data_IF_241830935200
#
_entry.id   IF_241830935200
#
_cell.length_a   1.000
_cell.length_b   1.000
_cell.length_c   1.000
_cell.angle_alpha   90.00
_cell.angle_beta   90.00
_cell.angle_gamma   90.00
#
_symmetry.space_group_name_H-M   'P 1'
#
loop_
_entity.id
_entity.type
_entity.pdbx_description
1 polymer ?
#
# COMPACT_ATOMS: atom_id res chain seq x y z
N UNK A 1 1.25 31.20 -15.48
CA UNK A 1 2.09 30.78 -16.53
C UNK A 1 3.68 30.06 -15.90
N UNK A 2 3.79 29.73 -14.72
CA UNK A 2 5.19 29.22 -14.45
C UNK A 2 5.10 27.92 -14.41
N UNK A 3 4.19 27.13 -14.66
CA UNK A 3 4.03 25.26 -14.04
C UNK A 3 5.04 25.09 -15.62
N UNK A 4 4.43 25.45 -17.06
CA UNK A 4 4.66 25.13 -18.00
C UNK A 4 5.93 24.89 -18.46
N UNK A 5 7.08 25.99 -17.36
CA UNK A 5 8.62 25.90 -17.43
C UNK A 5 9.18 24.83 -17.10
N UNK A 6 8.50 24.28 -15.71
CA UNK A 6 9.75 23.30 -14.83
C UNK A 6 8.97 21.66 -15.63
N UNK A 7 8.10 21.54 -16.07
CA UNK A 7 7.52 20.87 -17.02
C UNK A 7 8.79 20.67 -18.36
N UNK A 8 8.61 21.47 -18.95
CA UNK A 8 10.06 21.12 -19.99
C UNK A 8 11.28 20.69 -19.43
N UNK A 9 11.27 21.33 -18.11
CA UNK A 9 12.88 20.83 -17.93
C UNK A 9 12.85 19.35 -17.06
N UNK A 10 11.65 19.33 -17.12
CA UNK A 10 11.84 17.59 -16.47
C UNK A 10 11.64 16.59 -17.42
N UNK A 11 11.08 16.81 -18.89
CA UNK A 11 10.91 16.24 -19.56
C UNK A 11 12.70 15.82 -20.74
N UNK A 12 13.27 17.33 -20.60
CA UNK A 12 14.47 17.42 -21.22
C UNK A 12 15.69 16.80 -20.81
N UNK A 13 15.79 16.52 -19.24
CA UNK A 13 16.55 15.70 -18.05
C UNK A 13 16.40 14.10 -18.49
N UNK A 14 15.35 13.82 -18.82
CA UNK A 14 15.01 12.22 -19.35
C UNK A 14 15.73 11.81 -20.29
N UNK A 15 16.29 12.40 -21.48
CA UNK A 15 16.54 12.26 -22.84
C UNK A 15 18.01 12.01 -23.22
N UNK A 16 18.71 12.29 -22.01
CA UNK A 16 20.17 12.69 -22.06
C UNK A 16 21.29 11.63 -21.82
N UNK A 17 21.11 10.16 -21.22
CA UNK A 17 21.88 9.10 -21.12
C UNK A 17 21.42 7.92 -21.75
N UNK A 18 21.92 8.03 -23.13
CA UNK A 18 21.39 5.76 -23.49
C UNK A 18 23.67 5.77 -23.38
N UNK A 19 23.57 4.91 -22.21
CA UNK A 19 25.31 3.67 -22.12
C UNK A 19 24.65 2.65 -21.07
N UNK A 20 24.66 1.49 -22.04
CA UNK A 20 24.42 0.04 -20.95
C UNK A 20 25.44 -0.12 -20.30
N UNK A 21 24.94 -0.34 -18.93
CA UNK A 21 25.94 -0.53 -17.61
C UNK A 21 24.99 -1.74 -16.61
N UNK A 22 25.12 -2.97 -16.55
CA UNK A 22 24.73 -4.06 -15.97
C UNK A 22 24.88 -3.49 -14.36
N UNK A 23 23.22 -3.55 -13.64
CA UNK A 23 22.99 -3.29 -11.73
C UNK A 23 22.41 -4.30 -11.39
N UNK A 24 22.48 -4.76 -10.83
CA UNK A 24 20.89 -4.99 -9.96
C UNK A 24 19.88 -3.90 -9.32
N UNK A 25 18.99 -4.24 -10.05
CA UNK A 25 17.67 -3.34 -9.55
C UNK A 25 17.22 -3.96 -8.08
N UNK A 26 17.46 -2.97 -6.88
CA UNK A 26 16.75 -3.03 -6.13
C UNK A 26 15.01 -2.64 -6.11
N UNK A 27 14.02 -3.77 -5.91
CA UNK A 27 12.69 -3.69 -6.45
C UNK A 27 12.38 -2.74 -5.82
N UNK A 28 11.31 -1.95 -6.42
CA UNK A 28 10.85 -1.35 -5.70
C UNK A 28 8.87 -1.40 -5.80
N UNK A 29 8.36 -1.87 -4.54
CA UNK A 29 6.82 -2.59 -4.53
C UNK A 29 5.50 -1.44 -5.29
N UNK A 30 5.61 -1.74 -6.30
CA UNK A 30 4.33 -1.65 -6.96
C UNK A 30 2.84 -2.48 -5.98
N UNK A 31 2.35 -1.85 -6.10
CA UNK A 31 0.85 -2.71 -5.10
C UNK A 31 0.77 -4.16 -6.09
N UNK A 32 1.38 -5.08 -5.77
CA UNK A 32 1.13 -6.28 -6.76
C UNK A 32 0.45 -6.99 -6.27
N UNK A 33 -1.01 -7.41 -7.16
CA UNK A 33 -1.54 -8.37 -6.08
C UNK A 33 -0.61 -9.42 -5.45
N UNK A 34 -1.48 -10.09 -4.29
CA UNK A 34 -0.22 -11.32 -3.84
C UNK A 34 -0.79 -12.46 -5.43
N UNK A 35 0.75 -12.83 -5.65
CA UNK A 35 0.76 -14.01 -6.42
C UNK A 35 0.76 -14.81 -5.12
N UNK A 36 -0.04 -15.99 -5.58
CA UNK A 36 0.32 -17.17 -4.31
C UNK A 36 1.78 -17.52 -4.32
N UNK A 37 2.45 -17.42 -2.79
CA UNK A 37 3.23 -18.56 -2.81
C UNK A 37 4.03 -19.02 -3.39
N UNK A 38 5.07 -19.37 -4.12
CA UNK A 38 5.13 -20.59 -4.77
C UNK A 38 5.30 -21.91 -4.24
N UNK A 39 4.85 -22.98 -4.74
CA UNK A 39 4.48 -24.14 -4.00
C UNK A 39 6.17 -25.04 -3.86
N UNK A 40 7.08 -24.72 -4.27
CA UNK A 40 7.83 -25.38 -4.22
C UNK A 40 9.02 -24.36 -3.76
N UNK A 41 10.14 -24.70 -2.78
CA UNK A 41 11.18 -23.46 -2.51
C UNK A 41 12.24 -23.36 -3.67
N UNK A 42 12.16 -23.93 -4.64
CA UNK A 42 12.56 -23.10 -6.02
C UNK A 42 11.90 -21.71 -6.69
N UNK A 43 11.52 -20.63 -5.61
CA UNK A 43 10.54 -19.85 -5.85
C UNK A 43 11.29 -19.09 -7.12
N UNK A 44 10.36 -18.73 -8.39
CA UNK A 44 10.09 -17.89 -9.09
C UNK A 44 9.57 -16.53 -7.98
N UNK A 45 11.05 -16.21 -7.60
CA UNK A 45 10.86 -14.71 -6.16
C UNK A 45 10.36 -13.65 -7.46
N UNK A 46 9.32 -13.25 -8.02
CA UNK A 46 9.37 -12.19 -8.90
C UNK A 46 9.84 -10.84 -7.86
N UNK A 47 11.42 -10.76 -8.03
CA UNK A 47 12.38 -9.63 -7.60
C UNK A 47 12.06 -9.25 -6.15
N UNK A 48 12.63 -10.06 -5.47
CA UNK A 48 13.33 -9.86 -4.44
C UNK A 48 14.27 -11.03 -4.01
N UNK A 49 15.32 -10.45 -3.86
CA UNK A 49 16.48 -11.22 -3.42
C UNK A 49 16.52 -10.72 -1.97
N UNK A 50 15.73 -11.54 -1.05
CA UNK A 50 15.57 -11.33 -0.12
C UNK A 50 16.94 -12.02 0.11
N UNK A 51 18.16 -11.21 0.93
CA UNK A 51 19.20 -11.93 1.33
C UNK A 51 18.44 -12.91 2.77
N UNK A 52 19.30 -13.93 1.89
CA UNK A 52 18.97 -15.27 2.29
C UNK A 52 19.33 -15.88 4.00
N UNK A 53 20.17 -14.59 4.49
CA UNK A 53 20.66 -13.77 5.94
C UNK A 53 21.01 -13.33 6.23
N UNK A 54 20.65 -12.26 6.35
CA UNK A 54 20.84 -10.30 7.10
C UNK A 54 20.65 -10.90 8.27
N UNK A 55 21.66 -10.45 9.48
CA UNK A 55 21.84 -9.94 10.64
C UNK A 55 22.53 -8.96 10.46
N UNK A 56 21.72 -7.68 10.58
CA UNK A 56 22.26 -6.37 10.30
C UNK A 56 21.41 -5.70 11.11
N UNK A 57 21.64 -4.60 11.95
CA UNK A 57 21.35 -2.72 12.48
C UNK A 57 21.52 -2.26 11.15
N UNK A 58 20.42 -1.51 10.66
CA UNK A 58 20.30 -0.36 9.78
C UNK A 58 19.57 0.60 10.65
N UNK A 59 20.39 2.04 10.18
CA UNK A 59 20.12 3.35 10.49
C UNK A 59 20.19 4.17 9.49
N UNK A 60 19.00 4.91 9.58
CA UNK A 60 19.04 6.25 8.70
C UNK A 60 18.06 7.74 9.22
N UNK A 61 18.49 8.72 7.87
CA UNK A 61 17.92 9.84 8.65
C UNK A 61 17.57 10.13 7.34
N UNK A 62 16.03 10.67 7.27
CA UNK A 62 15.43 11.19 6.07
C UNK A 62 15.55 12.67 6.22
N UNK A 63 15.43 13.32 5.31
CA UNK A 63 15.56 14.97 5.35
C UNK A 63 14.68 15.18 3.50
N UNK A 64 12.87 15.39 4.44
CA UNK A 64 12.80 16.02 2.82
C UNK A 64 12.07 17.14 2.82
N UNK A 65 12.02 18.26 1.85
CA UNK A 65 11.28 19.45 2.06
C UNK A 65 10.04 19.44 0.39
N UNK A 66 9.04 20.05 0.77
CA UNK A 66 8.10 19.56 -0.14
C UNK A 66 6.89 21.10 -0.33
N UNK A 67 6.67 21.65 -1.67
CA UNK A 67 5.94 22.23 -1.95
C UNK A 67 3.92 21.28 -2.11
N UNK A 68 3.49 21.97 -1.32
CA UNK A 68 1.95 21.51 -1.74
C UNK A 68 0.92 22.52 -1.86
N UNK A 69 0.34 22.51 -3.04
CA UNK A 69 -0.27 23.64 -3.59
C UNK A 69 -1.71 24.27 -2.69
N UNK A 70 -2.05 22.68 -2.47
CA UNK A 70 -3.70 22.73 -1.37
C UNK A 70 -3.30 21.84 -0.01
N UNK A 71 -2.27 22.45 0.77
CA UNK A 71 -1.87 21.96 1.94
C UNK A 71 -2.83 21.77 3.20
N UNK A 72 -3.77 22.61 3.11
CA UNK A 72 -5.27 22.55 3.96
C UNK A 72 -6.20 23.55 2.95
N UNK A 73 -7.42 24.29 3.76
CA UNK A 73 -8.75 24.89 3.02
C UNK A 73 -8.70 26.39 3.85
N UNK A 74 -8.29 27.25 3.44
CA UNK A 74 -8.32 28.32 4.18
C UNK A 74 -9.99 28.71 4.83
N UNK A 75 -10.29 29.90 5.14
CA UNK A 75 -11.50 29.91 6.27
C UNK A 75 -12.57 30.71 5.33
N UNK A 76 -11.90 31.08 4.09
CA UNK A 76 -13.30 31.47 2.87
C UNK A 76 -13.23 30.11 1.81
N UNK A 77 -13.18 29.09 2.28
CA UNK A 77 -12.76 28.10 1.08
C UNK A 77 -12.02 27.45 0.03
N UNK A 78 -10.94 28.35 0.40
CA UNK A 78 -10.06 28.59 -0.83
C UNK A 78 -8.66 27.27 -0.37
N UNK A 79 -7.89 26.83 -1.32
CA UNK A 79 -6.81 25.96 -1.11
C UNK A 79 -5.85 27.16 -0.66
N UNK A 80 -4.57 26.58 0.41
CA UNK A 80 -3.29 27.25 0.88
C UNK A 80 -2.52 26.99 0.54
N UNK A 81 -1.64 26.81 0.04
CA UNK A 81 -0.61 26.48 -0.36
C UNK A 81 0.54 26.66 0.55
N UNK A 82 1.34 25.94 0.99
CA UNK A 82 2.60 25.72 2.08
C UNK A 82 3.66 25.00 1.29
N UNK A 83 4.73 25.30 2.30
CA UNK A 83 6.37 24.39 2.75
C UNK A 83 6.11 23.56 3.68
N UNK A 84 6.45 21.90 3.52
CA UNK A 84 6.55 21.68 4.77
C UNK A 84 7.71 21.30 4.30
N UNK A 85 8.68 20.92 5.63
CA UNK A 85 10.40 20.73 6.12
C UNK A 85 9.99 19.00 6.82
N UNK A 86 10.57 18.21 6.79
CA UNK A 86 10.15 17.30 7.14
C UNK A 86 11.56 16.01 7.57
N UNK A 87 11.85 15.84 9.17
CA UNK A 87 12.77 15.10 9.54
C UNK A 87 12.39 13.30 9.80
N UNK A 88 12.97 12.22 9.11
CA UNK A 88 12.39 11.04 9.71
C UNK A 88 13.78 10.01 9.79
N UNK A 89 14.32 10.04 11.53
CA UNK A 89 15.06 8.99 11.84
C UNK A 89 14.38 7.79 11.73
N UNK A 90 15.14 6.97 10.81
CA UNK A 90 14.57 5.26 11.05
C UNK A 90 15.76 4.43 11.95
N UNK A 91 14.88 3.23 12.18
CA UNK A 91 16.12 2.29 13.06
C UNK A 91 15.14 1.05 12.36
N UNK A 92 16.23 0.17 11.98
CA UNK A 92 15.61 -1.05 11.25
C UNK A 92 16.61 -2.49 12.01
N UNK A 93 15.76 -3.07 12.84
CA UNK A 93 16.38 -4.65 13.08
C UNK A 93 16.44 -5.49 12.35
N UNK A 94 16.93 -6.24 11.35
CA UNK A 94 16.95 -7.64 10.58
C UNK A 94 17.56 -9.09 11.37
N UNK A 95 17.53 -9.96 11.35
CA UNK A 95 17.65 -10.90 12.42
C UNK A 95 17.52 -11.97 11.58
N UNK A 96 18.03 -12.98 11.02
CA UNK A 96 17.67 -14.57 10.24
C UNK A 96 18.73 -15.35 11.37
N UNK A 97 17.74 -16.18 12.01
CA UNK A 97 18.37 -17.53 12.43
C UNK A 97 18.16 -18.92 11.65
N UNK A 98 18.24 -20.16 11.73
CA UNK A 98 18.18 -21.39 11.19
C UNK A 98 16.86 -21.42 10.92
N UNK A 99 15.45 -21.07 11.70
CA UNK A 99 14.46 -21.19 11.55
C UNK A 99 13.58 -19.92 11.75
N UNK A 100 14.15 -19.00 12.10
CA UNK A 100 13.40 -17.62 12.62
C UNK A 100 14.10 -16.25 11.58
N UNK A 101 13.04 -15.89 10.60
CA UNK A 101 13.49 -14.45 10.20
C UNK A 101 13.00 -13.47 10.83
N UNK A 102 13.41 -12.15 11.33
CA UNK A 102 12.24 -11.11 11.85
C UNK A 102 12.86 -10.05 11.42
N UNK A 103 12.18 -9.25 11.04
CA UNK A 103 12.36 -7.70 10.79
C UNK A 103 11.38 -7.18 11.67
N UNK A 104 12.07 -5.83 12.73
CA UNK A 104 11.53 -5.08 13.25
C UNK A 104 12.15 -3.13 12.32
N UNK A 105 10.83 -2.71 11.93
CA UNK A 105 11.33 -0.95 11.68
C UNK A 105 10.84 -0.30 12.84
N UNK A 106 11.34 1.14 13.28
CA UNK A 106 10.54 2.37 13.68
C UNK A 106 11.32 3.13 13.16
N UNK A 107 10.17 4.38 12.52
CA UNK A 107 10.58 5.32 12.11
C UNK A 107 9.63 6.77 12.11
N UNK A 108 10.07 7.78 13.35
CA UNK A 108 9.26 8.62 13.85
C UNK A 108 9.49 9.58 12.87
N UNK A 109 8.49 10.63 12.76
CA UNK A 109 8.78 11.60 11.57
C UNK A 109 8.06 12.90 12.22
N UNK A 110 8.78 14.04 11.93
CA UNK A 110 8.43 15.39 12.45
C UNK A 110 7.87 16.29 11.35
N UNK A 111 7.34 16.74 10.75
CA UNK A 111 6.91 17.64 9.94
C UNK A 111 6.61 18.85 10.53
N UNK A 112 7.46 19.77 9.49
CA UNK A 112 6.89 21.44 10.26
C UNK A 112 6.29 22.67 8.81
N UNK A 113 5.42 22.96 8.77
CA UNK A 113 5.31 23.83 8.14
C UNK A 113 5.33 25.58 8.37
N UNK A 114 5.81 25.76 6.87
CA UNK A 114 6.22 27.44 7.29
C UNK A 114 4.85 28.45 7.94
N UNK A 115 4.03 28.50 6.99
CA UNK A 115 3.00 29.98 6.80
C UNK A 115 2.12 28.94 7.78
N UNK A 116 1.69 27.76 7.62
CA UNK A 116 0.55 27.06 8.79
C UNK A 116 1.28 26.08 9.65
N UNK A 117 2.24 26.87 11.01
CA UNK A 117 2.52 26.10 12.16
C UNK A 117 1.41 24.99 12.83
N UNK A 118 0.31 25.61 12.64
CA UNK A 118 -0.74 24.71 13.51
C UNK A 118 -1.09 23.25 12.49
N UNK A 119 -0.66 22.91 11.51
CA UNK A 119 -0.41 21.76 11.07
C UNK A 119 1.25 21.11 11.08
N UNK A 120 2.14 21.56 12.41
CA UNK A 120 3.06 20.64 12.58
C UNK A 120 2.91 19.97 13.48
N UNK A 121 3.53 18.62 12.84
CA UNK A 121 3.35 17.43 13.58
C UNK A 121 4.44 16.18 13.72
N UNK A 122 4.07 14.95 14.08
CA UNK A 122 4.54 14.39 14.77
C UNK A 122 3.93 12.77 14.21
N UNK A 123 4.75 12.30 13.74
CA UNK A 123 3.98 11.03 13.41
C UNK A 123 4.73 9.64 13.70
N UNK A 124 3.96 8.76 13.72
CA UNK A 124 4.83 7.24 13.81
C UNK A 124 4.89 5.97 13.16
N UNK A 125 6.14 5.18 12.41
CA UNK A 125 5.69 4.52 12.09
C UNK A 125 5.89 3.67 12.82
N UNK A 126 5.58 2.21 12.99
CA UNK A 126 6.59 1.04 13.49
C UNK A 126 6.12 -0.17 12.66
N UNK A 127 7.01 -1.10 12.34
CA UNK A 127 6.40 -2.21 11.76
C UNK A 127 7.43 -3.53 12.18
N UNK A 128 6.74 -4.85 12.21
CA UNK A 128 7.17 -6.29 12.56
C UNK A 128 7.12 -7.20 11.75
N UNK A 129 7.84 -8.14 10.84
CA UNK A 129 7.97 -8.79 10.55
C UNK A 129 8.25 -9.76 10.88
N UNK A 130 7.89 -10.85 11.10
CA UNK A 130 8.26 -12.57 11.21
C UNK A 130 7.98 -13.70 10.62
N UNK A 131 8.85 -14.33 10.04
CA UNK A 131 8.97 -15.35 9.86
C UNK A 131 9.42 -16.83 10.12
N UNK A 132 8.20 -17.69 11.05
CA UNK A 132 8.91 -19.01 11.49
C UNK A 132 8.85 -19.85 11.10
N UNK A 133 9.67 -20.99 10.80
CA UNK A 133 9.60 -22.20 10.36
C UNK A 133 9.43 -22.99 11.40
N UNK A 134 8.01 -23.57 11.35
CA UNK A 134 7.87 -24.70 12.56
C UNK A 134 8.26 -26.09 12.34
N UNK A 135 8.31 -26.26 11.07
CA UNK A 135 8.58 -27.57 10.68
C UNK A 135 9.19 -27.48 9.15
N UNK A 136 9.72 -28.65 8.49
CA UNK A 136 10.27 -28.38 7.02
C UNK A 136 8.67 -28.16 6.05
N UNK A 137 7.94 -28.17 6.39
CA UNK A 137 6.49 -28.04 5.49
C UNK A 137 5.44 -26.82 6.55
N UNK A 138 5.89 -26.38 7.34
CA UNK A 138 5.09 -25.44 8.27
C UNK A 138 6.02 -24.37 8.45
N UNK A 139 5.25 -22.84 7.87
CA UNK A 139 5.33 -21.63 8.02
C UNK A 139 4.15 -20.89 8.82
N UNK A 140 4.84 -20.35 9.93
CA UNK A 140 4.15 -19.26 10.40
C UNK A 140 4.71 -17.70 9.68
N UNK A 141 3.93 -17.01 9.54
CA UNK A 141 4.04 -15.60 9.18
C UNK A 141 3.27 -14.28 10.14
N UNK A 142 3.95 -13.72 10.44
CA UNK A 142 3.53 -12.81 11.24
C UNK A 142 4.21 -11.57 10.60
N UNK A 143 3.03 -10.55 10.30
CA UNK A 143 3.24 -8.89 10.04
C UNK A 143 2.19 -8.48 11.12
N UNK A 144 2.70 -7.10 11.34
CA UNK A 144 2.26 -6.21 12.04
C UNK A 144 2.77 -4.86 11.48
N UNK A 145 1.95 -3.97 11.59
CA UNK A 145 2.27 -2.20 11.21
C UNK A 145 1.19 -1.25 11.93
N UNK A 146 1.87 -0.36 12.66
CA UNK A 146 0.87 0.63 13.27
C UNK A 146 1.79 1.74 12.43
N UNK A 147 0.56 2.77 12.40
CA UNK A 147 1.12 4.27 11.30
C UNK A 147 -0.15 5.29 12.36
N UNK A 148 0.99 6.52 13.40
CA UNK A 148 -0.01 7.37 13.32
C UNK A 148 0.64 8.54 12.20
N UNK A 149 -0.71 9.10 11.13
CA UNK A 149 0.21 9.96 10.45
C UNK A 149 -0.41 10.83 10.55
N UNK A 150 -0.54 12.35 10.21
CA UNK A 150 -1.41 13.75 9.68
C UNK A 150 -1.85 14.04 8.40
N UNK A 151 -0.30 13.73 7.37
CA UNK A 151 -0.79 13.71 6.35
C UNK A 151 -0.28 12.60 5.07
N UNK A 152 -0.76 12.07 4.85
CA UNK A 152 -0.04 10.23 3.92
C UNK A 152 1.18 10.86 3.19
N UNK A 153 0.47 11.94 2.18
CA UNK A 153 1.58 12.39 0.96
C UNK A 153 3.13 12.83 1.80
N UNK A 154 3.33 12.92 3.37
CA UNK A 154 4.53 13.55 4.19
C UNK A 154 5.26 11.79 4.44
N UNK A 155 5.01 11.10 4.14
CA UNK A 155 5.71 10.17 4.71
C UNK A 155 7.01 9.54 3.43
N UNK A 156 7.89 9.65 3.78
CA UNK A 156 8.86 8.61 3.10
C UNK A 156 8.17 7.63 2.19
N UNK A 157 8.57 6.71 1.06
CA UNK A 157 8.17 5.79 0.59
C UNK A 157 8.29 4.58 1.25
N UNK A 158 7.55 4.07 2.01
CA UNK A 158 8.31 2.78 3.21
C UNK A 158 7.51 1.53 2.08
N UNK A 159 8.15 0.39 2.08
CA UNK A 159 7.98 -0.73 1.33
C UNK A 159 7.18 -1.57 2.28
N UNK A 160 6.29 -1.39 3.09
CA UNK A 160 5.30 -1.79 4.40
C UNK A 160 4.50 -2.44 3.71
N UNK A 161 3.80 -2.52 2.66
CA UNK A 161 2.88 -3.42 1.74
C UNK A 161 3.48 -4.45 1.07
N UNK A 162 3.81 -5.61 1.61
CA UNK A 162 3.96 -6.72 0.84
C UNK A 162 2.90 -7.55 0.72
N UNK A 163 1.81 -7.67 -0.01
CA UNK A 163 1.04 -8.73 0.24
C UNK A 163 1.28 -10.15 0.89
N UNK A 164 0.23 -10.21 1.89
CA UNK A 164 0.70 -11.28 1.93
C UNK A 164 0.40 -12.93 1.37
N UNK A 165 1.06 -13.27 1.13
CA UNK A 165 0.85 -15.09 0.09
C UNK A 165 -0.39 -15.37 0.78
N UNK A 166 -1.31 -15.95 -0.36
CA UNK A 166 -2.94 -15.72 -0.32
C UNK A 166 -3.88 -15.45 0.18
N UNK A 167 -3.48 -14.00 0.33
CA UNK A 167 -4.51 -12.95 1.23
C UNK A 167 -4.84 -11.91 -0.10
N UNK A 168 -6.03 -11.99 -0.51
CA UNK A 168 -6.54 -11.20 -1.68
C UNK A 168 -6.91 -9.51 -0.92
N UNK A 169 -6.80 -9.62 0.27
CA UNK A 169 -7.34 -8.26 1.17
C UNK A 169 -6.14 -7.65 1.56
N UNK A 170 -6.81 -6.01 0.62
CA UNK A 170 -5.60 -5.22 0.73
C UNK A 170 -6.69 -4.08 1.98
N UNK A 171 -6.07 -3.10 2.82
CA UNK A 171 -6.49 -1.98 3.26
C UNK A 171 -7.26 -1.17 2.17
N UNK A 172 -7.87 -0.85 2.69
CA UNK A 172 -8.29 0.67 1.03
C UNK A 172 -7.81 1.86 1.86
N UNK A 173 -7.02 2.21 1.74
CA UNK A 173 -6.21 3.19 1.56
C UNK A 173 -6.29 4.46 0.22
N UNK A 174 -7.25 4.35 -0.76
CA UNK A 174 -7.85 5.45 -1.55
C UNK A 174 -8.50 6.80 -0.63
N UNK A 175 -9.01 6.69 0.32
CA UNK A 175 -9.57 7.40 0.79
C UNK A 175 -8.52 8.33 1.63
N UNK A 176 -8.21 9.74 1.01
CA UNK A 176 -6.93 10.10 1.80
C UNK A 176 -7.42 11.67 2.54
N UNK A 177 -7.41 11.84 3.64
CA UNK A 177 -8.30 12.55 4.23
C UNK A 177 -6.86 13.55 4.52
N UNK A 178 -7.80 15.19 3.70
CA UNK A 178 -6.40 16.09 4.09
C UNK A 178 -5.13 16.52 5.47
N UNK A 179 -5.15 17.20 6.02
CA UNK A 179 -4.51 16.87 7.27
C UNK A 179 -5.56 16.97 8.89
N UNK A 180 -5.19 15.68 8.81
CA UNK A 180 -5.82 14.89 10.02
C UNK A 180 -5.31 13.88 10.60
N UNK A 181 -4.75 13.89 12.04
CA UNK A 181 -4.09 12.89 12.21
C UNK A 181 -5.19 11.74 12.23
N UNK A 182 -4.51 10.62 11.91
CA UNK A 182 -4.89 9.38 11.72
C UNK A 182 -4.04 8.16 11.85
N UNK A 183 -4.54 7.16 13.30
CA UNK A 183 -4.18 5.97 13.36
C UNK A 183 -4.49 5.00 12.96
N UNK A 184 -3.61 4.07 12.38
CA UNK A 184 -3.69 2.91 11.87
C UNK A 184 -2.74 1.77 12.35
N UNK A 185 -3.53 0.39 12.23
CA UNK A 185 -3.17 -0.56 13.07
C UNK A 185 -3.51 -1.70 11.65
N UNK A 186 -2.46 -2.19 11.37
CA UNK A 186 -2.97 -4.04 10.67
C UNK A 186 -1.76 -4.76 10.62
N UNK A 187 -2.57 -5.77 10.87
CA UNK A 187 -1.89 -6.97 11.29
C UNK A 187 -2.37 -8.06 11.16
N UNK A 188 -1.47 -9.17 10.75
CA UNK A 188 -1.75 -10.28 9.72
C UNK A 188 -1.12 -11.13 10.32
N UNK A 189 -1.44 -12.46 10.32
CA UNK A 189 -1.03 -14.15 10.41
C UNK A 189 -1.15 -14.87 9.53
N UNK A 190 -0.29 -15.62 9.18
CA UNK A 190 -0.65 -16.50 8.18
C UNK A 190 0.03 -17.57 8.37
N UNK A 191 -0.56 -19.00 8.20
CA UNK A 191 0.00 -20.45 8.47
C UNK A 191 -0.06 -20.99 7.31
N UNK A 192 0.98 -22.09 6.64
CA UNK A 192 1.45 -22.44 5.46
C UNK A 192 2.00 -23.64 5.92
N UNK A 193 1.36 -24.61 5.01
CA UNK A 193 1.23 -26.13 5.00
C UNK A 193 2.11 -26.87 3.88
N UNK A 194 3.00 -27.36 3.72
CA UNK A 194 3.36 -27.88 2.23
C UNK A 194 3.08 -29.23 2.39
N UNK A 195 1.69 -29.27 1.73
CA UNK A 195 1.46 -30.73 1.14
C UNK A 195 2.10 -32.01 0.56
N UNK A 196 2.53 -31.26 -0.64
CA UNK A 196 3.47 -32.25 -1.51
C UNK A 196 4.64 -31.11 -2.00
N UNK A 197 5.33 -31.57 -3.21
CA UNK A 197 5.98 -30.85 -3.65
C UNK A 197 5.00 -29.71 -4.92
N UNK A 198 4.45 -30.03 -5.01
CA UNK A 198 3.05 -29.33 -5.83
C UNK A 198 2.07 -28.69 -5.41
N UNK A 199 2.03 -28.75 -3.86
CA UNK A 199 0.33 -28.59 -3.33
C UNK A 199 0.88 -27.97 -1.86
N UNK A 200 0.32 -26.84 -1.63
CA UNK A 200 0.18 -26.12 -0.50
C UNK A 200 -1.48 -25.56 0.09
N UNK A 201 -1.40 -25.95 1.26
CA UNK A 201 -2.87 -25.47 2.17
C UNK A 201 -2.13 -24.40 2.88
N UNK A 202 -3.21 -23.58 3.48
CA UNK A 202 -3.13 -21.86 4.59
C UNK A 202 -4.08 -21.62 4.91
N UNK A 203 -3.88 -20.66 6.24
CA UNK A 203 -5.36 -20.41 7.06
C UNK A 203 -4.36 -19.07 7.48
N UNK A 204 -5.26 -17.85 7.18
CA UNK A 204 -4.68 -16.49 7.59
C UNK A 204 -5.50 -15.67 8.30
N UNK A 205 -4.93 -14.83 9.22
CA UNK A 205 -6.04 -14.01 9.78
C UNK A 205 -5.74 -12.25 10.00
N UNK A 206 -6.54 -11.62 9.45
CA UNK A 206 -6.67 -10.35 9.26
C UNK A 206 -7.16 -9.24 10.10
N UNK A 207 -6.49 -8.29 11.03
CA UNK A 207 -7.11 -7.58 11.72
C UNK A 207 -6.68 -5.62 11.24
N UNK A 208 -7.62 -5.04 10.84
CA UNK A 208 -7.21 -3.67 10.66
C UNK A 208 -8.33 -2.68 11.76
N UNK A 209 -7.63 -1.61 11.91
CA UNK A 209 -8.08 -0.30 12.47
C UNK A 209 -8.02 1.05 12.26
N UNK A 210 -8.73 1.63 11.81
CA UNK A 210 -8.29 3.16 11.34
C UNK A 210 -9.02 3.96 12.56
N UNK A 211 -8.12 5.01 13.51
CA UNK A 211 -9.03 5.74 14.19
C UNK A 211 -8.32 7.20 14.31
N UNK A 212 -9.23 8.44 14.45
CA UNK A 212 -9.29 9.99 13.98
C UNK A 212 -9.58 10.05 15.17
N UNK A 213 -8.51 10.79 15.94
CA UNK A 213 -8.19 11.07 17.92
C UNK A 213 -8.58 12.29 17.58
N UNK A 214 -9.09 13.24 16.18
CA UNK A 214 -9.73 14.58 16.41
C UNK A 214 -11.09 14.26 15.26
N UNK A 215 -11.95 13.79 15.14
CA UNK A 215 -13.10 13.62 14.60
C UNK A 215 -13.94 15.43 13.90
N UNK A 216 -13.18 16.37 15.19
CA UNK A 216 -13.66 17.20 14.16
C UNK A 216 -13.27 18.25 12.99
N UNK A 217 -11.76 17.48 13.32
CA UNK A 217 -11.04 17.92 11.44
C UNK A 217 -11.30 16.93 10.30
N UNK A 218 -12.21 15.97 10.71
CA UNK A 218 -12.52 15.03 9.50
C UNK A 218 -14.09 14.74 8.86
N UNK A 219 -14.88 16.45 9.05
CA UNK A 219 -15.96 15.87 8.82
C UNK A 219 -16.62 15.36 7.70
N UNK A 220 -17.32 14.01 8.13
CA UNK A 220 -18.03 13.08 7.15
C UNK A 220 -17.22 11.76 6.93
N UNK A 221 -15.88 12.12 8.02
CA UNK A 221 -15.42 10.42 7.85
C UNK A 221 -15.38 10.43 9.30
N UNK A 222 -15.28 8.82 9.48
CA UNK A 222 -15.35 7.73 11.13
C UNK A 222 -14.55 7.10 10.91
N UNK A 223 -14.58 6.60 12.46
CA UNK A 223 -13.64 5.42 12.39
C UNK A 223 -14.39 3.84 11.93
N UNK A 224 -12.86 3.03 11.81
CA UNK A 224 -13.41 1.49 10.75
C UNK A 224 -12.41 0.42 11.85
N UNK A 225 -12.70 -0.26 11.61
CA UNK A 225 -12.04 -1.37 11.92
C UNK A 225 -12.56 -2.54 11.46
N UNK A 226 -11.61 -3.59 10.26
CA UNK A 226 -11.67 -4.75 9.85
C UNK A 226 -11.09 -6.22 10.12
N UNK A 227 -11.95 -7.01 10.50
CA UNK A 227 -11.49 -8.43 11.11
C UNK A 227 -11.76 -9.42 10.43
N UNK A 228 -11.24 -10.38 9.83
CA UNK A 228 -11.17 -11.65 9.31
C UNK A 228 -10.31 -12.74 9.31
N UNK A 229 -10.56 -13.72 8.51
CA UNK A 229 -9.62 -14.78 7.46
C UNK A 229 -10.00 -15.51 6.71
N UNK A 230 -9.10 -15.94 6.30
CA UNK A 230 -9.17 -16.94 5.12
C UNK A 230 -8.49 -18.03 5.01
N UNK A 231 -8.71 -19.27 4.39
CA UNK A 231 -8.13 -19.98 3.88
C UNK A 231 -8.36 -21.04 2.24
N UNK A 232 -6.82 -21.33 1.92
CA UNK A 232 -6.31 -21.73 0.50
C UNK A 232 -5.96 -22.47 0.48
N UNK A 233 -6.34 -23.15 -0.85
CA UNK A 233 -5.44 -24.34 -1.54
C UNK A 233 -4.83 -23.43 -2.89
N UNK A 234 -3.57 -23.63 -2.72
CA UNK A 234 -2.45 -23.56 -4.16
C UNK A 234 -2.02 -24.77 -4.58
N UNK A 235 -1.74 -25.04 -5.89
CA UNK A 235 -1.63 -26.38 -6.97
C UNK A 235 -0.57 -25.60 -7.86
N UNK A 236 0.26 -26.29 -7.80
CA UNK A 236 1.19 -26.43 -9.30
C UNK A 236 1.29 -26.98 -10.10
N UNK A 237 0.65 -26.32 -11.57
CA UNK A 237 0.23 -27.65 -11.92
C UNK A 237 1.33 -28.09 -12.96
N UNK A 238 2.25 -26.70 -13.46
CA UNK A 238 3.47 -27.44 -14.09
C UNK A 238 4.58 -25.45 -13.29
N UNK A 239 5.88 -25.81 -14.24
CA UNK A 239 7.10 -24.51 -13.89
C UNK A 239 6.23 -23.58 -14.28
N UNK A 240 5.12 -22.92 -14.77
CA UNK A 240 5.03 -21.91 -15.36
C UNK A 240 3.25 -21.42 -14.82
N UNK A 241 2.47 -22.98 -14.63
CA UNK A 241 0.82 -22.74 -14.25
C UNK A 241 0.87 -23.47 -12.71
N UNK A 242 0.02 -21.68 -11.98
CA UNK A 242 -0.47 -22.30 -10.89
C UNK A 242 -1.95 -22.23 -10.33
N UNK A 243 -2.45 -22.93 -10.31
CA UNK A 243 -4.12 -22.40 -10.42
C UNK A 243 -4.63 -22.63 -8.29
N UNK A 244 -5.53 -22.20 -7.64
CA UNK A 244 -5.54 -22.37 -6.54
C UNK A 244 -7.58 -21.78 -6.23
N UNK A 245 -7.81 -21.87 -4.50
CA UNK A 245 -8.99 -21.94 -4.23
C UNK A 245 -8.36 -21.06 -2.71
N UNK A 246 -9.82 -19.85 -2.56
CA UNK A 246 -9.59 -19.29 -1.64
C UNK A 246 -10.83 -18.62 -1.09
N UNK A 247 -11.09 -19.23 0.11
CA UNK A 247 -12.10 -19.09 0.79
C UNK A 247 -11.92 -17.90 1.76
N UNK A 248 -12.46 -16.77 2.24
CA UNK A 248 -12.21 -15.28 2.91
C UNK A 248 -13.97 -15.25 3.30
N UNK A 249 -13.90 -14.82 4.72
CA UNK A 249 -14.19 -14.37 5.39
C UNK A 249 -14.02 -12.49 6.25
N UNK A 250 -14.66 -11.79 6.20
CA UNK A 250 -14.09 -10.50 6.57
C UNK A 250 -15.72 -9.92 7.22
N UNK A 251 -15.26 -9.42 8.22
CA UNK A 251 -16.11 -8.08 8.96
C UNK A 251 -15.59 -7.29 9.08
N UNK A 252 -16.54 -6.06 8.61
CA UNK A 252 -16.34 -4.97 8.37
C UNK A 252 -17.21 -3.90 9.55
N UNK A 253 -16.40 -3.20 10.41
CA UNK A 253 -17.27 -1.82 11.53
C UNK A 253 -17.04 -0.72 11.04
N UNK A 254 -17.64 0.24 10.98
CA UNK A 254 -17.30 1.92 10.19
C UNK A 254 -18.71 2.34 11.50
N UNK A 255 -17.71 3.40 12.21
CA UNK A 255 -18.56 4.11 13.18
C UNK A 255 -19.00 5.34 12.60
N UNK A 256 -19.85 6.13 11.97
CA UNK A 256 -20.05 7.22 11.41
C UNK A 256 -20.77 8.30 12.30
N UNK A 257 -20.85 9.27 12.02
CA UNK A 257 -21.55 10.18 13.24
C UNK A 257 -22.97 10.09 13.75
N UNK A 258 -23.65 9.24 12.92
CA UNK A 258 -24.56 8.70 13.39
C UNK A 258 -24.83 6.93 13.16
N UNK A 259 -24.86 6.51 14.51
CA UNK A 259 -24.95 5.05 14.64
C UNK A 259 -23.95 4.08 14.32
N UNK A 260 -23.71 3.01 14.04
CA UNK A 260 -22.76 1.67 13.83
C UNK A 260 -23.47 1.15 11.99
N UNK A 261 -22.56 1.14 11.32
CA UNK A 261 -22.73 0.02 10.21
C UNK A 261 -22.10 -1.30 10.44
N UNK A 262 -22.37 -2.58 10.21
CA UNK A 262 -21.59 -3.81 9.98
C UNK A 262 -21.85 -4.18 8.73
N UNK A 263 -20.77 -4.75 8.15
CA UNK A 263 -20.90 -5.39 6.64
C UNK A 263 -19.97 -6.96 7.51
N UNK A 264 -20.22 -7.96 6.80
CA UNK A 264 -20.36 -9.50 6.55
C UNK A 264 -20.11 -9.81 5.45
N UNK A 265 -19.21 -10.01 4.73
CA UNK A 265 -18.42 -10.34 3.64
C UNK A 265 -17.92 -11.99 3.72
N UNK A 266 -18.46 -12.84 2.79
CA UNK A 266 -18.09 -13.96 2.39
C UNK A 266 -17.54 -14.23 0.69
N UNK A 267 -16.42 -14.64 0.69
CA UNK A 267 -15.75 -14.36 -0.85
C UNK A 267 -14.98 -16.25 -1.28
N UNK A 268 -15.27 -16.14 -2.21
CA UNK A 268 -14.74 -17.40 -2.92
C UNK A 268 -14.11 -17.09 -4.28
N UNK A 269 -12.81 -17.20 -3.83
CA UNK A 269 -11.85 -16.62 -5.20
C UNK A 269 -11.12 -18.38 -5.81
N UNK A 270 -11.80 -18.45 -7.25
CA UNK A 270 -10.19 -19.06 -7.89
C UNK A 270 -9.38 -18.13 -8.60
N UNK A 271 -8.25 -19.01 -8.80
CA UNK A 271 -7.38 -17.87 -9.25
C UNK A 271 -6.38 -18.65 -10.05
N UNK A 272 -5.80 -17.85 -10.89
CA UNK A 272 -4.89 -19.23 -11.93
C UNK A 272 -3.48 -17.59 -12.20
N UNK A 273 -2.59 -18.46 -11.82
CA UNK A 273 -1.30 -17.61 -12.15
C UNK A 273 -0.43 -18.17 -13.48
N UNK A 274 0.01 -17.32 -14.52
CA UNK A 274 0.75 -17.81 -15.38
C UNK A 274 2.02 -17.04 -15.49
N UNK A 275 2.87 -18.11 -15.82
CA UNK A 275 4.13 -17.27 -15.58
C UNK A 275 4.97 -17.89 -16.99
N UNK A 276 4.70 -16.39 -17.96
CA UNK A 276 5.16 -16.89 -19.62
C UNK A 276 6.74 -16.69 -19.75
N UNK A 277 7.37 -16.32 -18.56
CA UNK A 277 8.66 -16.35 -18.81
C UNK A 277 8.98 -16.32 -17.51
N UNK A 278 10.38 -16.37 -16.74
CA UNK A 278 10.44 -16.37 -15.15
C UNK A 278 10.76 -14.65 -14.99
N UNK A 279 10.74 -13.78 -15.83
CA UNK A 279 10.25 -12.42 -15.76
C UNK A 279 8.94 -11.31 -16.17
N UNK A 280 8.20 -12.67 -16.54
CA UNK A 280 6.72 -12.12 -16.41
C UNK A 280 5.90 -13.03 -16.59
N UNK A 281 5.16 -12.43 -15.15
CA UNK A 281 3.83 -13.55 -14.69
C UNK A 281 2.28 -12.71 -15.00
N UNK A 282 1.14 -13.56 -15.33
CA UNK A 282 -0.24 -12.75 -15.08
C UNK A 282 -1.15 -13.42 -14.22
N UNK A 283 -1.38 -12.85 -13.59
CA UNK A 283 -2.50 -13.44 -12.20
C UNK A 283 -4.29 -13.47 -12.28
N UNK A 284 -4.94 -13.93 -12.73
CA UNK A 284 -6.45 -13.70 -12.73
C UNK A 284 -7.13 -14.17 -11.85
N UNK A 285 -8.09 -13.48 -11.07
CA UNK A 285 -9.02 -14.22 -9.78
C UNK A 285 -9.95 -14.18 -10.01
N UNK A 286 -10.97 -14.71 -9.46
CA UNK A 286 -12.25 -14.22 -9.35
C UNK A 286 -13.60 -15.04 -8.81
N UNK A 287 -14.91 -14.95 -8.23
CA UNK A 287 -15.52 -15.53 -7.72
C UNK A 287 -16.61 -14.70 -7.14
N UNK A 288 -17.79 -15.61 -6.73
CA UNK A 288 -19.24 -14.73 -5.79
C UNK A 288 -19.09 -14.17 -4.57
N UNK A 289 -18.95 -13.23 -4.15
CA UNK A 289 -18.94 -12.29 -3.16
C UNK A 289 -20.71 -12.70 -2.29
N UNK A 290 -20.43 -12.88 -1.07
CA UNK A 290 -21.97 -12.62 -0.55
C UNK A 290 -21.49 -11.51 0.43
N UNK A 291 -22.85 -10.26 0.36
CA UNK A 291 -22.48 -9.42 1.76
C UNK A 291 -23.72 -9.18 2.71
N UNK A 292 -23.62 -8.97 3.23
CA UNK A 292 -24.62 -8.57 4.55
C UNK A 292 -24.37 -7.61 5.18
N UNK A 293 -24.83 -6.46 5.05
CA UNK A 293 -24.39 -4.98 5.57
C UNK A 293 -26.33 -5.04 6.75
N UNK A 294 -25.96 -4.11 7.85
CA UNK A 294 -26.89 -3.88 8.70
C UNK A 294 -25.98 -2.63 9.30
N UNK A 295 -27.34 -1.88 9.29
CA UNK A 295 -27.30 -0.17 9.43
C UNK A 295 -27.67 0.00 10.80
N UNK A 296 -27.60 0.70 11.94
CA UNK A 296 -28.33 1.22 13.41
C UNK A 296 -29.97 1.76 12.20
N UNK A 297 -30.55 1.39 12.41
CA UNK A 297 -32.17 1.96 12.37
C UNK A 297 -32.55 0.96 11.23
N UNK A 298 -32.05 0.40 10.37
CA UNK A 298 -32.81 -0.14 8.90
C UNK A 298 -32.65 -1.53 9.15
N UNK A 299 -33.23 -1.85 7.59
CA UNK A 299 -33.19 -3.80 7.99
C UNK A 299 -32.04 -3.79 7.44
N UNK A 300 -31.11 -5.30 7.34
CA UNK A 300 -30.53 -6.25 7.05
C UNK A 300 -30.04 -6.11 5.27
N UNK A 301 -29.65 -5.55 4.74
CA UNK A 301 -29.01 -5.40 3.23
C UNK A 301 -28.26 -6.79 2.81
N UNK A 302 -28.55 -8.04 2.23
CA UNK A 302 -28.21 -8.87 1.63
C UNK A 302 -27.45 -8.64 0.28
N UNK A 303 -26.81 -9.00 -0.21
CA UNK A 303 -26.44 -8.64 -1.99
C UNK A 303 -25.61 -9.89 -2.32
N UNK A 304 -24.83 -10.05 -3.90
CA UNK A 304 -24.95 -10.73 -4.56
C UNK A 304 -23.76 -10.38 -5.34
N UNK A 305 -22.69 -10.02 -5.65
CA UNK A 305 -21.71 -9.59 -6.28
C UNK A 305 -20.58 -10.27 -6.91
N UNK A 306 -20.27 -9.78 -8.10
CA UNK A 306 -19.00 -10.63 -8.34
C UNK A 306 -17.71 -10.15 -7.69
N UNK A 307 -16.44 -10.96 -7.50
CA UNK A 307 -14.97 -10.07 -7.11
C UNK A 307 -14.27 -10.62 -7.98
N UNK A 308 -13.09 -10.22 -8.23
CA UNK A 308 -12.28 -10.69 -9.11
C UNK A 308 -11.21 -9.42 -9.22
N UNK A 309 -10.46 -9.95 -10.12
CA UNK A 309 -9.02 -8.75 -10.65
C UNK A 309 -8.31 -9.78 -11.54
N UNK A 310 -7.29 -8.75 -12.38
CA UNK A 310 -6.35 -9.45 -12.63
C UNK A 310 -4.57 -8.73 -12.50
N UNK A 311 -3.82 -9.19 -12.38
CA UNK A 311 -2.18 -8.21 -12.31
C UNK A 311 -1.51 -8.85 -13.66
N UNK A 312 -0.59 -7.93 -14.00
CA UNK A 312 0.69 -8.79 -14.63
C UNK A 312 1.90 -7.72 -13.85
N UNK A 313 3.13 -8.34 -13.87
CA UNK A 313 4.01 -8.28 -13.80
C UNK A 313 5.42 -8.37 -14.68
N UNK A 314 5.70 -7.39 -14.85
CA UNK A 314 7.47 -7.94 -15.92
C UNK A 314 8.59 -7.26 -15.39
N UNK A 315 9.28 -8.01 -15.69
CA UNK A 315 10.98 -7.54 -14.97
C UNK A 315 11.92 -8.06 -16.03
N UNK A 316 12.29 -6.59 -16.43
CA UNK A 316 13.82 -6.73 -17.45
C UNK A 316 14.63 -6.07 -16.65
N UNK A 317 15.94 -6.62 -17.24
CA UNK A 317 17.10 -5.87 -16.63
C UNK A 317 16.82 -4.67 -16.24
N UNK A 318 16.92 -3.86 -16.57
CA UNK A 318 16.65 -2.39 -16.00
C UNK A 318 15.64 -1.71 -16.10
N UNK A 319 14.19 -2.74 -16.35
CA UNK A 319 13.02 -2.19 -16.51
C UNK A 319 12.19 -2.85 -15.65
N UNK A 320 11.34 -2.89 -14.70
CA UNK A 320 10.32 -3.55 -14.04
C UNK A 320 8.69 -2.81 -14.28
N UNK A 321 7.85 -3.30 -14.75
CA UNK A 321 6.32 -3.05 -15.03
C UNK A 321 5.55 -3.67 -14.14
N UNK A 322 4.46 -2.93 -13.28
CA UNK A 322 4.04 -4.09 -12.29
C UNK A 322 2.38 -2.99 -12.42
N UNK A 323 1.27 -3.97 -13.18
CA UNK A 323 -0.32 -3.25 -12.94
C UNK A 323 -1.30 -4.47 -12.52
N UNK A 324 -2.13 -3.21 -11.71
CA UNK A 324 -3.01 -4.72 -11.69
C UNK A 324 -4.35 -3.87 -11.56
N UNK A 325 -5.87 -4.49 -11.05
CA UNK A 325 -7.00 -4.31 -11.31
C UNK A 325 -7.61 -5.32 -10.31
N UNK A 326 -8.73 -4.87 -9.24
CA UNK A 326 -8.94 -5.80 -8.83
C UNK A 326 -10.50 -4.73 -8.29
N UNK A 327 -11.57 -5.79 -8.05
CA UNK A 327 -13.22 -5.37 -7.97
C UNK A 327 -13.32 -6.35 -7.05
N UNK A 328 -13.73 -5.38 -5.24
CA UNK A 328 -13.89 -6.47 -4.24
C UNK A 328 -14.49 -5.31 -3.04
N UNK A 329 -15.15 -6.21 -1.93
CA UNK A 329 -15.33 -5.43 -0.92
C UNK A 329 -14.16 -5.08 -0.05
N UNK A 330 -14.20 -4.20 0.61
CA UNK A 330 -12.82 -3.83 1.81
C UNK A 330 -13.84 -2.79 3.00
N UNK A 331 -12.91 -2.74 3.50
CA UNK A 331 -13.11 -1.56 4.55
C UNK A 331 -13.21 -0.35 4.69
N UNK A 332 -14.10 0.73 5.14
CA UNK A 332 -14.57 1.92 4.76
C UNK A 332 -13.41 3.03 4.57
N UNK A 333 -12.13 2.54 4.91
CA UNK A 333 -11.02 3.80 5.07
C UNK A 333 -11.41 5.15 5.36
N UNK A 334 -12.50 5.24 6.39
CA UNK A 334 -13.11 6.03 6.72
C UNK A 334 -14.72 6.64 6.68
N UNK A 335 -15.38 6.02 5.35
CA UNK A 335 -16.39 6.42 4.83
C UNK A 335 -17.54 5.50 5.66
N UNK A 336 -18.54 5.95 5.51
CA UNK A 336 -19.68 5.52 6.53
C UNK A 336 -19.87 3.53 6.66
N UNK A 337 -19.31 3.29 5.90
CA UNK A 337 -19.48 1.83 5.91
C UNK A 337 -18.72 0.86 4.84
N UNK A 338 -18.91 -0.45 4.97
CA UNK A 338 -17.95 -1.01 3.74
C UNK A 338 -18.28 -0.50 2.52
N UNK A 339 -17.55 -0.53 1.99
CA UNK A 339 -17.36 -0.34 0.24
C UNK A 339 -16.93 -1.54 -0.98
N UNK A 340 -17.41 -1.53 -2.00
CA UNK A 340 -17.58 -2.16 -2.94
C UNK A 340 -16.39 -1.46 -3.59
N UNK A 341 -15.02 -1.55 -3.87
CA UNK A 341 -14.03 -0.68 -4.31
C UNK A 341 -13.38 -1.25 -5.41
N UNK A 342 -13.52 -0.45 -6.76
CA UNK A 342 -12.95 -0.55 -7.61
C UNK A 342 -11.54 -0.31 -8.03
N UNK A 343 -10.51 -1.26 -7.86
CA UNK A 343 -9.09 -0.18 -7.80
C UNK A 343 -8.31 -0.54 -9.13
N UNK A 344 -7.15 0.45 -9.89
CA UNK A 344 -6.49 0.13 -10.84
C UNK A 344 -4.90 0.52 -10.56
N UNK A 345 -4.04 -0.42 -10.24
CA UNK A 345 -2.92 0.48 -10.18
C UNK A 345 -1.71 0.36 -10.97
N UNK A 346 -0.65 0.93 -11.97
CA UNK A 346 0.12 0.63 -12.76
C UNK A 346 1.48 1.47 -12.01
N UNK A 347 2.56 1.07 -12.66
CA UNK A 347 3.84 0.86 -11.80
C UNK A 347 4.91 0.92 -12.73
N UNK A 348 5.73 1.79 -13.09
CA UNK A 348 7.11 1.70 -14.08
C UNK A 348 8.11 2.46 -13.40
N UNK A 349 9.65 1.22 -13.05
CA UNK A 349 10.53 1.69 -12.85
C UNK A 349 11.57 1.41 -13.81
N UNK A 350 12.42 2.21 -13.91
CA UNK A 350 13.56 2.27 -15.03
C UNK A 350 15.26 2.47 -14.28
N UNK A 351 15.85 1.72 -14.15
CA UNK A 351 17.48 1.90 -13.84
C UNK A 351 17.76 2.54 -14.86
N UNK A 352 18.19 4.08 -15.07
CA UNK A 352 18.43 5.00 -16.16
C UNK A 352 20.12 4.77 -16.25
N UNK A 353 21.10 4.61 -15.24
CA UNK A 353 22.30 4.46 -14.90
C UNK A 353 22.70 3.68 -13.45
N UNK A 354 23.96 3.30 -13.23
CA UNK A 354 24.04 2.77 -11.86
C UNK A 354 23.50 3.14 -10.83
N UNK A 355 23.56 4.86 -10.92
CA UNK A 355 23.02 4.89 -9.37
C UNK A 355 22.08 6.34 -9.58
N UNK A 356 21.47 5.76 -10.65
CA UNK A 356 19.93 6.78 -11.41
C UNK A 356 18.78 5.89 -11.89
N UNK A 357 17.79 6.19 -10.77
CA UNK A 357 16.50 5.25 -11.50
C UNK A 357 15.61 6.58 -11.52
N UNK A 358 14.38 6.24 -12.44
CA UNK A 358 13.26 7.06 -12.52
C UNK A 358 12.14 6.06 -12.22
N UNK A 359 10.73 6.67 -11.44
CA UNK A 359 9.67 5.59 -12.05
C UNK A 359 8.56 6.64 -11.47
N UNK A 360 7.72 6.07 -12.39
CA UNK A 360 6.09 6.23 -12.58
C UNK A 360 5.29 5.22 -11.76
N UNK A 361 4.32 6.26 -11.01
CA UNK A 361 3.02 5.26 -11.07
C UNK A 361 1.24 6.20 -11.08
N UNK A 362 0.32 5.35 -11.51
CA UNK A 362 -0.85 5.74 -11.68
C UNK A 362 -1.57 4.83 -10.49
N UNK A 363 -3.05 5.24 -10.26
CA UNK A 363 -3.69 4.45 -9.22
C UNK A 363 -4.82 5.20 -9.70
N UNK A 364 -6.05 4.49 -9.54
CA UNK A 364 -7.71 4.96 -9.47
C UNK A 364 -8.22 4.35 -9.04
N UNK A 365 -8.69 4.68 -7.90
CA UNK A 365 -9.58 3.88 -6.70
C UNK A 365 -11.59 4.56 -7.07
N UNK A 366 -12.45 4.02 -6.95
CA UNK A 366 -14.02 4.26 -7.26
C UNK A 366 -14.19 3.08 -5.79
N UNK A 367 -14.95 3.73 -4.73
CA UNK A 367 -15.25 3.53 -3.58
C UNK A 367 -17.36 3.55 -3.99
N UNK A 368 -17.86 2.51 -3.65
CA UNK A 368 -19.16 2.53 -3.17
C UNK A 368 -19.52 1.96 -1.97
N UNK A 369 -20.06 2.64 -1.45
CA UNK A 369 -20.86 2.71 0.14
C UNK A 369 -21.80 1.43 -0.12
N UNK A 370 -21.59 0.13 0.80
CA UNK A 370 -22.86 -0.72 1.01
C UNK A 370 -23.87 0.20 1.45
N UNK A 371 -24.56 1.05 1.58
CA UNK A 371 -25.89 1.22 1.95
C UNK A 371 -26.94 1.07 1.74
N UNK A 372 -27.49 1.20 2.88
CA UNK A 372 -28.92 0.62 2.56
C UNK A 372 -29.86 2.39 2.33
N UNK A 373 -29.26 3.40 2.48
CA UNK A 373 -29.66 4.94 2.09
C UNK A 373 -28.60 5.84 1.29
N UNK A 374 -30.01 6.10 0.48
CA UNK A 374 -29.59 6.80 -0.50
C UNK A 374 -29.09 8.56 0.55
N UNK A 375 -29.17 8.85 1.18
CA UNK A 375 -29.46 10.49 1.44
C UNK A 375 -27.65 10.37 2.40
N UNK A 376 -27.28 8.80 2.60
CA UNK A 376 -25.54 9.00 3.38
C UNK A 376 -25.12 8.26 2.53
N UNK A 377 -24.90 8.71 1.13
CA UNK A 377 -24.26 8.20 0.13
C UNK A 377 -22.63 8.89 0.26
N UNK A 378 -21.76 8.30 0.49
CA UNK A 378 -20.16 9.23 -0.17
C UNK A 378 -19.83 7.74 -0.48
N UNK A 379 -19.74 7.88 -1.68
CA UNK A 379 -18.90 6.61 -2.93
C UNK A 379 -18.68 8.52 -3.69
N UNK A 380 -17.70 7.58 -4.42
CA UNK A 380 -16.24 8.69 -4.32
C UNK A 380 -15.76 7.62 -5.37
N UNK A 381 -14.81 8.67 -5.73
CA UNK A 381 -13.56 8.28 -6.79
C UNK A 381 -11.87 8.79 -6.17
N UNK A 382 -10.65 8.64 -6.64
CA UNK A 382 -9.27 8.78 -6.33
C UNK A 382 -8.53 8.71 -7.39
N UNK A 383 -7.88 9.44 -8.13
CA UNK A 383 -7.38 9.32 -8.84
C UNK A 383 -6.01 10.03 -8.39
N UNK A 384 -4.64 8.92 -8.67
CA UNK A 384 -3.58 9.80 -8.34
C UNK A 384 -2.37 9.17 -9.20
N UNK A 385 -1.70 10.31 -9.63
CA UNK A 385 -0.24 10.30 -10.28
C UNK A 385 0.73 10.51 -10.09
N UNK A 386 2.06 9.64 -9.70
CA UNK A 386 3.48 10.03 -9.08
C UNK A 386 4.31 9.82 -10.25
N UNK A 387 5.84 10.83 -10.50
CA UNK A 387 6.52 10.84 -10.68
C UNK A 387 8.04 10.93 -9.94
N UNK A 388 8.85 10.42 -9.62
CA UNK A 388 10.18 10.42 -8.95
C UNK A 388 11.77 9.81 -9.89
N UNK A 389 12.20 10.71 -9.70
CA UNK A 389 13.68 10.67 -10.22
C UNK A 389 14.73 10.28 -8.88
N UNK A 390 15.60 9.36 -8.73
CA UNK A 390 16.20 9.05 -7.72
C UNK A 390 17.62 9.13 -7.81
N UNK A 391 18.51 9.65 -7.43
CA UNK A 391 20.23 9.22 -7.38
C UNK A 391 21.21 8.65 -6.31
N UNK A 392 21.69 7.91 -6.48
CA UNK A 392 22.48 7.36 -5.50
C UNK A 392 23.89 8.25 -5.28
N UNK A 393 23.94 8.58 -4.30
CA UNK A 393 25.61 9.06 -4.23
C UNK A 393 26.25 8.78 -3.45
N UNK A 394 27.55 7.33 -3.63
CA UNK A 394 27.65 6.52 -3.23
C UNK A 394 27.20 5.57 -2.19
N UNK A 395 27.12 4.89 -1.30
CA UNK A 395 27.10 3.62 -1.29
C UNK A 395 26.06 3.79 0.38
N UNK A 396 26.08 5.22 0.60
CA UNK A 396 24.76 5.84 1.94
C UNK A 396 23.80 6.97 1.89
N UNK A 397 24.24 7.61 0.46
CA UNK A 397 23.87 8.85 0.78
C UNK A 397 22.55 8.77 -1.02
N UNK A 398 21.20 8.93 -1.02
CA UNK A 398 20.46 9.09 -1.84
C UNK A 398 19.54 10.22 -1.96
N UNK A 399 19.52 11.16 -3.05
CA UNK A 399 18.70 12.58 -3.41
C UNK A 399 17.36 11.92 -3.77
N UNK A 400 16.20 11.76 -4.02
CA UNK A 400 15.19 11.89 -5.09
C UNK A 400 14.25 13.06 -4.48
N UNK A 401 13.84 13.32 -6.13
CA UNK A 401 12.77 14.32 -6.56
C UNK A 401 11.64 13.61 -6.97
N UNK A 402 10.81 13.90 -6.74
CA UNK A 402 9.03 13.52 -7.00
C UNK A 402 8.11 14.79 -6.49
N UNK A 403 7.36 14.27 -7.82
CA UNK A 403 5.84 14.89 -7.86
C UNK A 403 4.90 13.49 -8.25
N UNK A 404 3.75 14.25 -7.25
CA UNK A 404 2.88 13.56 -6.76
C UNK A 404 1.41 14.90 -7.51
N UNK A 405 0.43 14.18 -8.00
CA UNK A 405 -1.09 14.46 -8.56
C UNK A 405 -1.98 13.56 -7.90
N UNK A 406 -2.82 13.90 -7.17
CA UNK A 406 -4.03 13.58 -6.50
C UNK A 406 -4.86 14.59 -6.53
N UNK A 407 -6.42 13.61 -7.54
CA UNK A 407 -7.79 14.32 -7.49
C UNK A 407 -8.67 13.34 -6.60
N UNK A 408 -9.46 13.67 -5.90
CA UNK A 408 -10.31 12.91 -5.43
C UNK A 408 -11.94 14.15 -4.84
N UNK A 409 -13.06 13.22 -5.46
CA UNK A 409 -14.28 13.58 -5.47
C UNK A 409 -15.18 12.87 -4.52
N UNK A 410 -15.69 12.69 -3.46
CA UNK A 410 -16.51 11.89 -2.52
C UNK A 410 -17.78 12.98 -2.25
N UNK A 411 -18.97 12.04 -2.46
CA UNK A 411 -19.95 12.70 -2.15
C UNK A 411 -20.32 12.84 -0.70
N UNK A 412 -20.87 14.35 0.10
CA UNK A 412 -21.38 14.42 1.32
C UNK A 412 -20.31 14.57 2.26
N UNK A 413 -18.92 14.50 1.72
CA UNK A 413 -17.70 14.23 2.44
C UNK A 413 -17.20 15.90 2.60
N UNK A 414 -17.44 16.98 3.15
CA UNK A 414 -16.87 18.46 3.09
C UNK A 414 -15.78 18.43 2.98
N UNK A 415 -14.71 17.52 3.55
CA UNK A 415 -13.56 17.60 4.09
C UNK A 415 -12.84 17.08 2.80
N UNK A 416 -13.09 16.17 2.30
CA UNK A 416 -12.44 15.70 0.72
C UNK A 416 -12.88 16.64 -0.70
N UNK A 417 -13.99 17.74 -0.41
CA UNK A 417 -14.69 18.12 -1.25
C UNK A 417 -14.29 19.53 -1.48
N UNK A 418 -13.56 20.23 -0.44
CA UNK A 418 -12.78 21.24 -0.88
C UNK A 418 -11.71 21.47 -1.00
N UNK A 419 -11.16 20.40 -1.10
CA UNK A 419 -9.67 20.36 -1.79
C UNK A 419 -9.70 19.45 -2.91
N UNK A 420 -10.18 19.24 -3.73
CA UNK A 420 -10.62 17.84 -4.71
C UNK A 420 -9.18 17.54 -5.39
N UNK A 421 -8.33 18.80 -5.86
CA UNK A 421 -7.04 18.58 -6.98
C UNK A 421 -6.03 18.81 -5.64
N UNK A 422 -4.62 18.45 -5.81
CA UNK A 422 -3.82 18.46 -5.07
C UNK A 422 -2.32 18.09 -6.04
N UNK A 423 -1.24 18.89 -5.93
CA UNK A 423 -0.15 18.93 -6.75
C UNK A 423 1.18 19.05 -5.49
N UNK A 424 1.51 17.75 -5.66
CA UNK A 424 3.01 18.25 -4.43
C UNK A 424 4.65 17.71 -5.22
N UNK A 425 5.26 18.57 -5.16
CA UNK A 425 6.89 18.39 -5.29
C UNK A 425 7.49 18.32 -4.25
N UNK A 426 7.96 17.63 -4.41
CA UNK A 426 8.86 17.42 -2.84
C UNK A 426 10.75 16.90 -3.18
N UNK A 427 11.63 17.13 -2.33
CA UNK A 427 13.14 16.72 -2.62
C UNK A 427 13.52 16.02 -1.17
N UNK A 428 14.48 14.96 -1.25
CA UNK A 428 14.21 13.75 0.26
C UNK A 428 15.42 13.59 -0.30
N UNK A 429 16.46 13.77 0.89
CA UNK A 429 18.06 13.11 1.26
C UNK A 429 17.56 12.18 2.10
N UNK A 430 18.36 11.12 1.97
CA UNK A 430 18.34 9.97 2.93
C UNK A 430 19.79 9.33 2.95
N UNK A 431 20.06 9.01 4.09
CA UNK A 431 20.90 8.60 4.60
C UNK A 431 20.94 7.44 5.19
N UNK A 432 21.89 6.27 4.96
CA UNK A 432 21.50 5.32 5.68
C UNK A 432 23.14 4.39 5.85
N UNK A 433 23.29 3.85 7.18
CA UNK A 433 24.20 2.91 7.26
C UNK A 433 23.62 1.75 7.70
N UNK A 434 24.48 0.42 7.58
CA UNK A 434 24.11 -0.81 8.13
C UNK A 434 25.12 -1.23 8.71
N UNK A 435 25.28 -2.43 9.91
CA UNK A 435 26.28 -2.53 10.96
C UNK A 435 25.69 -3.88 10.60
N UNK A 436 26.66 -4.98 10.36
CA UNK A 436 25.88 -6.20 11.32
C UNK A 436 26.09 -6.76 12.10
N UNK A 437 25.42 -7.26 12.55
CA UNK A 437 25.18 -7.81 14.17
C UNK A 437 25.48 -9.38 14.08
N UNK A 438 26.71 -9.02 15.32
CA UNK A 438 27.50 -10.79 15.19
C UNK A 438 27.00 -11.24 15.33
N UNK A 439 28.00 -12.53 15.02
CA UNK A 439 27.05 -14.12 15.07
C UNK A 439 26.47 -14.42 16.57
#
# INVERSE_FOLDING_TARGET
MKASMLIRIFIGIALLAACPVWAQVGGGSGAAMATPAPVSGDGYSMGFTSETRSNYLRGGLVFGSAYDDAATVGANGRPVSDVSYSVWPTISLDQTRSRLHWVFTYSPGFTFYQKTSSLNQANQNLAVNLNYRLSPHVTLSLRDSFQKTSNVLNQPSQDFAQPVSGSVFVPNSSVIAPIADVLTNTANATLTYQLSANGMVGASGTFTNLHYPNQAQVSGLGDSSSRGGSTFYNHRLSKMHYVGATYQYQRFLAYPAIGQSETQAHTIYLFYTLYLKPTLSISLFGGPQYSNTQQFGLPAMKTWSPAGGASMGWQGKLTSIATSFSRTINDSGGLSGAVESLSTNASLRRQVSRNLSASLGASYASNKVLDALPTFNTNGHTISGSASVQRQFGEHLNLQLQYVRLHQSYSNIPVLSSAPDRNRESITISYQFSRPLGR
#
